data_IF_680499936412
#
_entry.id   IF_680499936412
#
_cell.length_a   1.000
_cell.length_b   1.000
_cell.length_c   1.000
_cell.angle_alpha   90.00
_cell.angle_beta   90.00
_cell.angle_gamma   90.00
#
_symmetry.space_group_name_H-M   'P 1'
#
loop_
_entity.id
_entity.type
_entity.pdbx_description
1 polymer ?
#
# COMPACT_ATOMS: atom_id res chain seq x y z
N UNK A 1 21.26 -32.39 10.12
CA UNK A 1 20.47 -30.93 9.81
C UNK A 1 20.75 -30.03 9.90
N UNK A 2 20.50 -28.94 8.88
CA UNK A 2 20.36 -27.57 8.83
C UNK A 2 19.52 -27.01 9.91
N UNK A 3 19.60 -26.41 10.87
CA UNK A 3 19.26 -25.43 11.82
C UNK A 3 18.00 -24.42 10.99
N UNK A 4 16.68 -24.71 11.04
CA UNK A 4 15.81 -23.66 9.93
C UNK A 4 16.17 -22.26 10.59
N UNK A 5 17.30 -21.66 10.07
CA UNK A 5 17.89 -20.57 10.38
C UNK A 5 16.53 -19.82 9.60
N UNK A 6 15.93 -18.85 10.15
CA UNK A 6 15.00 -17.73 9.08
C UNK A 6 16.06 -16.91 9.27
N UNK A 7 15.73 -16.35 8.21
CA UNK A 7 16.85 -14.88 7.83
C UNK A 7 15.49 -13.21 7.37
N UNK A 8 16.11 -12.23 8.17
CA UNK A 8 15.36 -11.22 7.84
C UNK A 8 16.23 -10.24 7.70
N UNK A 9 15.99 -8.52 7.22
CA UNK A 9 16.76 -7.35 7.01
C UNK A 9 16.42 -6.64 7.55
N UNK A 10 17.33 -5.87 8.03
CA UNK A 10 17.24 -4.67 8.54
C UNK A 10 17.59 -3.67 7.66
N UNK A 11 16.89 -2.81 6.66
CA UNK A 11 16.89 -1.68 5.60
C UNK A 11 16.59 -0.11 5.95
N UNK A 12 17.98 0.17 6.20
CA UNK A 12 17.81 1.60 6.56
C UNK A 12 17.59 2.57 5.12
N UNK A 13 17.53 3.75 4.59
CA UNK A 13 17.52 4.48 3.64
C UNK A 13 18.00 6.18 4.42
N UNK A 14 18.47 6.81 3.27
CA UNK A 14 18.15 8.04 4.17
C UNK A 14 17.12 9.16 3.24
N UNK A 15 16.50 9.46 3.64
CA UNK A 15 15.09 10.25 3.31
C UNK A 15 15.41 11.18 2.29
N UNK A 16 16.72 11.96 2.10
CA UNK A 16 17.30 12.29 0.91
C UNK A 16 18.09 11.47 0.35
N UNK A 17 18.07 10.56 -0.30
CA UNK A 17 18.25 9.93 -1.62
C UNK A 17 19.05 10.18 -2.39
N UNK A 18 18.84 11.58 -2.66
CA UNK A 18 19.43 11.82 -4.28
C UNK A 18 21.11 13.08 -3.87
N UNK A 19 21.06 13.86 -2.60
CA UNK A 19 21.59 14.74 -2.57
C UNK A 19 22.39 14.69 -1.70
N UNK A 20 22.83 13.80 -0.37
CA UNK A 20 24.01 13.57 0.50
C UNK A 20 23.47 12.21 1.33
N UNK A 21 23.92 11.79 1.27
CA UNK A 21 24.15 10.09 2.52
C UNK A 21 25.18 11.50 3.48
N UNK A 22 24.57 11.04 5.41
CA UNK A 22 25.63 11.44 5.62
C UNK A 22 26.87 10.85 6.05
N UNK A 23 27.76 11.58 6.27
CA UNK A 23 29.10 10.64 6.22
C UNK A 23 29.32 9.87 7.82
N UNK A 24 28.13 10.04 8.63
CA UNK A 24 28.19 9.04 9.74
C UNK A 24 27.01 8.31 9.48
N UNK A 25 26.85 7.75 7.99
CA UNK A 25 25.13 7.48 8.33
C UNK A 25 25.31 5.53 8.73
N UNK A 26 26.60 4.98 8.39
CA UNK A 26 27.12 3.89 9.05
C UNK A 26 27.00 3.12 10.00
N UNK A 27 27.63 4.95 10.78
CA UNK A 27 27.78 4.65 12.39
C UNK A 27 26.40 4.91 13.42
N UNK A 28 25.56 5.45 12.64
CA UNK A 28 24.19 5.40 13.89
C UNK A 28 23.39 5.00 13.11
N UNK A 29 23.20 4.50 12.38
CA UNK A 29 22.49 2.90 11.97
C UNK A 29 23.09 2.08 12.63
N UNK A 30 24.37 1.77 12.72
CA UNK A 30 24.67 0.49 13.38
C UNK A 30 24.24 0.70 15.33
N UNK A 31 24.52 2.25 15.28
CA UNK A 31 24.34 1.75 16.75
C UNK A 31 22.85 1.31 17.29
N UNK A 32 21.76 1.98 16.68
CA UNK A 32 20.76 1.93 16.58
C UNK A 32 20.20 0.37 16.57
N UNK A 33 20.95 -0.23 15.74
CA UNK A 33 20.09 -1.90 15.14
C UNK A 33 21.36 -2.53 16.72
N UNK A 34 22.53 -2.00 17.13
CA UNK A 34 23.20 -2.54 18.66
C UNK A 34 22.32 -2.00 19.52
N UNK A 35 21.70 -1.25 19.81
CA UNK A 35 20.66 -0.67 20.94
C UNK A 35 19.40 -1.48 20.79
N UNK A 36 18.86 -1.69 19.78
CA UNK A 36 17.81 -2.58 19.42
C UNK A 36 18.29 -3.97 20.30
N UNK A 37 19.32 -4.77 19.30
CA UNK A 37 19.64 -5.77 20.08
C UNK A 37 20.23 -6.21 21.05
N UNK A 38 20.62 -4.99 21.84
CA UNK A 38 21.16 -5.33 23.48
C UNK A 38 19.71 -4.58 24.51
N UNK A 39 18.63 -4.32 23.84
CA UNK A 39 17.49 -4.63 24.65
C UNK A 39 16.86 -5.36 24.94
N UNK A 40 17.19 -5.98 26.76
CA UNK A 40 16.76 -7.10 26.92
C UNK A 40 15.72 -8.23 26.91
N UNK A 41 14.69 -7.23 26.06
CA UNK A 41 13.33 -8.37 25.70
C UNK A 41 13.90 -8.66 24.64
N UNK A 42 14.57 -8.34 23.63
CA UNK A 42 14.85 -9.01 22.79
C UNK A 42 15.72 -10.77 22.84
N UNK A 43 17.29 -9.85 23.69
CA UNK A 43 17.93 -10.64 24.08
C UNK A 43 17.53 -12.46 25.04
N UNK A 44 16.33 -11.81 25.99
CA UNK A 44 15.93 -12.82 26.82
C UNK A 44 15.01 -13.84 26.12
N UNK A 45 14.44 -13.53 24.75
CA UNK A 45 13.11 -14.19 24.19
C UNK A 45 13.53 -14.59 22.80
N UNK A 46 14.81 -14.07 22.32
CA UNK A 46 15.32 -14.62 21.05
C UNK A 46 16.87 -15.06 20.96
N UNK A 47 17.46 -16.02 20.81
CA UNK A 47 19.04 -16.17 20.83
C UNK A 47 18.83 -15.59 19.28
N UNK A 48 19.33 -14.74 19.02
CA UNK A 48 19.83 -14.02 17.49
C UNK A 48 21.21 -14.59 17.40
N UNK A 49 21.72 -14.88 16.28
CA UNK A 49 23.05 -14.38 15.85
C UNK A 49 23.18 -13.96 14.40
N UNK A 50 23.96 -12.82 14.82
CA UNK A 50 23.82 -11.65 14.23
C UNK A 50 25.23 -11.62 13.29
N UNK A 51 25.16 -11.56 11.95
CA UNK A 51 26.29 -11.56 10.83
C UNK A 51 25.37 -9.99 10.22
N UNK A 52 26.00 -9.33 10.48
CA UNK A 52 26.27 -7.75 9.84
C UNK A 52 26.91 -8.09 8.40
N UNK A 53 27.01 -8.45 7.28
CA UNK A 53 26.83 -8.09 5.92
C UNK A 53 26.45 -6.89 4.97
N UNK A 54 27.78 -6.09 5.62
CA UNK A 54 27.46 -4.49 4.80
C UNK A 54 28.06 -4.78 3.51
N UNK A 55 26.49 -5.29 2.28
CA UNK A 55 26.78 -4.89 1.29
C UNK A 55 26.45 -3.50 0.87
N UNK A 56 27.24 -2.10 0.48
CA UNK A 56 26.83 -0.93 -0.41
C UNK A 56 26.38 -1.58 -1.89
N UNK A 57 25.28 -2.04 -2.06
CA UNK A 57 24.70 -2.02 -2.98
C UNK A 57 24.56 -0.76 -3.82
N UNK A 58 25.45 -0.60 -4.47
CA UNK A 58 25.09 0.50 -5.68
C UNK A 58 24.59 -0.17 -6.01
N UNK A 59 23.62 -0.32 -6.76
CA UNK A 59 22.50 -0.88 -7.67
C UNK A 59 23.00 -0.37 -8.94
N UNK A 60 23.18 -0.49 -10.26
CA UNK A 60 23.78 0.23 -11.13
C UNK A 60 23.60 1.70 -11.53
N UNK A 61 24.15 2.30 -12.61
CA UNK A 61 23.93 3.52 -12.97
C UNK A 61 22.20 4.41 -13.28
N UNK A 62 21.12 3.62 -12.92
CA UNK A 62 19.95 3.80 -13.05
C UNK A 62 19.12 3.90 -11.48
N UNK A 63 19.78 3.68 -10.50
CA UNK A 63 19.25 3.66 -9.17
C UNK A 63 20.37 3.93 -8.11
N UNK A 64 19.92 5.17 -7.43
CA UNK A 64 21.31 5.70 -6.74
C UNK A 64 20.22 5.54 -5.17
N UNK A 65 19.84 4.40 -4.65
CA UNK A 65 19.44 3.77 -3.52
C UNK A 65 20.64 3.86 -2.70
N UNK A 66 20.91 4.75 -1.72
CA UNK A 66 22.04 4.47 -0.61
C UNK A 66 20.81 3.41 0.48
N UNK A 67 21.29 2.94 0.50
CA UNK A 67 20.99 1.34 1.65
C UNK A 67 22.28 0.91 2.35
N UNK A 68 21.68 0.70 3.77
CA UNK A 68 22.64 0.15 4.61
C UNK A 68 21.21 -1.59 5.17
N UNK A 69 21.83 -2.70 4.82
CA UNK A 69 21.16 -3.94 5.25
C UNK A 69 21.99 -4.70 6.16
N UNK A 70 21.37 -4.90 7.39
CA UNK A 70 21.62 -5.63 8.25
C UNK A 70 20.58 -6.79 8.41
N UNK A 71 21.46 -8.13 7.94
CA UNK A 71 20.75 -9.35 8.03
C UNK A 71 21.30 -10.02 8.98
N UNK A 72 19.98 -10.97 9.95
CA UNK A 72 19.61 -11.32 10.71
C UNK A 72 19.81 -12.92 10.74
N UNK A 73 20.05 -13.56 11.46
CA UNK A 73 19.69 -14.85 11.82
C UNK A 73 19.13 -15.49 12.81
N UNK A 74 17.87 -15.49 12.87
CA UNK A 74 17.28 -16.26 14.25
C UNK A 74 17.43 -17.79 14.15
N UNK A 75 18.18 -18.39 15.40
CA UNK A 75 18.52 -19.85 15.47
C UNK A 75 17.66 -20.90 16.69
N UNK A 76 16.49 -20.03 16.82
CA UNK A 76 15.84 -20.90 18.17
C UNK A 76 14.54 -21.16 17.07
N UNK A 77 13.77 -21.78 18.20
CA UNK A 77 11.97 -22.22 17.90
C UNK A 77 11.19 -21.73 18.24
N UNK A 78 11.44 -19.83 17.91
CA UNK A 78 10.26 -19.29 18.24
C UNK A 78 8.73 -19.52 17.99
N UNK A 79 7.87 -19.50 18.30
CA UNK A 79 6.47 -19.16 18.21
C UNK A 79 5.45 -18.40 17.19
N UNK A 80 5.06 -18.51 16.25
CA UNK A 80 4.40 -17.52 15.68
C UNK A 80 4.61 -15.58 16.41
N UNK A 81 3.42 -15.51 17.38
CA UNK A 81 3.02 -14.41 17.95
C UNK A 81 4.89 -14.36 18.45
N UNK A 82 5.97 -15.28 19.05
CA UNK A 82 6.74 -14.35 19.39
C UNK A 82 7.58 -13.42 18.01
N UNK A 83 7.33 -13.59 17.12
CA UNK A 83 7.82 -13.56 15.82
C UNK A 83 6.76 -12.45 15.86
N UNK A 84 5.72 -12.26 15.43
CA UNK A 84 4.71 -10.85 15.53
C UNK A 84 5.66 -9.53 16.45
N UNK A 85 5.69 -10.35 17.93
CA UNK A 85 5.76 -8.87 18.78
C UNK A 85 7.43 -8.81 18.54
N UNK A 86 8.30 -9.47 18.05
CA UNK A 86 9.34 -9.47 17.47
C UNK A 86 9.17 -8.04 16.14
N UNK A 87 8.16 -8.42 15.67
CA UNK A 87 8.46 -7.61 13.91
C UNK A 87 7.94 -6.32 14.71
N UNK A 88 6.81 -6.40 15.60
CA UNK A 88 5.84 -4.85 16.03
C UNK A 88 7.65 -4.24 16.82
N UNK A 89 7.61 -4.67 17.84
CA UNK A 89 9.12 -4.36 18.63
C UNK A 89 10.16 -3.50 17.80
N UNK A 90 10.64 -4.31 16.83
CA UNK A 90 11.77 -3.63 16.20
C UNK A 90 11.18 -2.57 14.95
N UNK A 91 10.00 -2.73 14.52
CA UNK A 91 9.45 -1.46 14.01
C UNK A 91 9.24 -0.01 14.72
N UNK A 92 8.30 -0.81 15.66
CA UNK A 92 8.14 0.96 16.89
C UNK A 92 9.29 1.05 17.73
N UNK A 93 10.29 0.25 17.75
CA UNK A 93 11.78 0.84 18.59
C UNK A 93 12.36 1.76 17.61
N UNK A 94 12.89 0.72 16.87
CA UNK A 94 13.84 1.82 15.57
C UNK A 94 13.08 3.28 15.09
N UNK A 95 11.85 2.90 14.96
CA UNK A 95 11.42 4.18 14.69
C UNK A 95 11.40 5.39 15.77
N UNK A 96 11.08 5.50 16.72
CA UNK A 96 10.94 5.85 18.25
C UNK A 96 12.42 6.32 18.44
N UNK A 97 13.32 5.45 17.95
CA UNK A 97 15.11 5.72 18.43
C UNK A 97 15.28 7.23 17.09
N UNK A 98 14.95 6.67 15.57
CA UNK A 98 15.13 7.70 14.99
C UNK A 98 14.85 8.93 14.63
N UNK A 99 13.29 9.04 15.38
CA UNK A 99 12.38 10.49 15.54
C UNK A 99 13.11 10.92 16.94
N UNK A 100 13.66 10.44 17.99
CA UNK A 100 14.25 11.00 18.88
C UNK A 100 15.61 11.61 18.58
N UNK A 101 16.43 11.15 17.99
CA UNK A 101 17.65 11.42 17.44
C UNK A 101 17.79 12.35 16.51
N UNK A 102 16.23 12.72 15.66
CA UNK A 102 15.75 13.91 14.42
C UNK A 102 16.72 13.05 13.43
N UNK A 103 16.90 12.00 13.35
CA UNK A 103 17.65 11.55 12.06
C UNK A 103 17.00 11.31 10.81
N UNK A 104 18.09 12.09 9.86
CA UNK A 104 17.17 11.76 8.08
C UNK A 104 17.15 10.77 7.46
N UNK A 105 16.85 9.72 8.10
CA UNK A 105 16.79 8.28 7.57
C UNK A 105 15.33 7.47 7.77
N UNK A 106 14.95 6.61 7.04
CA UNK A 106 14.03 5.78 7.34
C UNK A 106 14.36 4.36 7.77
N UNK A 107 13.48 3.37 8.12
CA UNK A 107 13.70 1.94 7.95
C UNK A 107 12.96 1.10 7.64
N UNK A 108 13.05 -0.69 7.21
CA UNK A 108 11.63 -1.07 7.21
C UNK A 108 12.74 -2.81 7.49
N UNK A 109 11.94 -3.41 8.01
CA UNK A 109 12.01 -4.66 8.44
C UNK A 109 11.50 -5.50 7.28
N UNK A 110 12.29 -6.72 7.00
CA UNK A 110 11.93 -7.10 5.67
C UNK A 110 12.49 -8.63 6.00
N UNK A 111 11.10 -9.82 5.64
CA UNK A 111 11.46 -10.88 5.49
C UNK A 111 11.55 -11.80 4.55
N UNK A 112 12.88 -12.27 4.41
CA UNK A 112 13.50 -13.12 3.40
C UNK A 112 13.67 -14.03 3.14
N UNK A 113 13.14 -14.61 4.19
CA UNK A 113 12.58 -15.97 4.41
C UNK A 113 11.09 -15.96 3.54
N UNK A 114 10.53 -16.76 2.80
CA UNK A 114 9.27 -17.23 2.17
C UNK A 114 8.60 -17.41 3.26
N UNK A 115 8.82 -18.52 3.88
CA UNK A 115 8.32 -19.26 4.82
C UNK A 115 8.51 -19.12 6.00
N UNK A 116 8.33 -18.01 6.40
CA UNK A 116 8.61 -17.39 7.76
C UNK A 116 8.32 -17.64 9.10
N UNK A 117 6.75 -17.65 8.80
CA UNK A 117 6.13 -18.58 10.27
C UNK A 117 6.00 -19.91 9.66
N UNK A 118 5.87 -20.79 11.03
CA UNK A 118 4.89 -21.94 11.07
C UNK A 118 3.83 -22.13 10.80
N UNK A 119 3.13 -22.17 9.78
CA UNK A 119 1.67 -22.29 9.55
C UNK A 119 1.41 -23.29 8.42
N UNK A 120 0.13 -24.01 8.68
CA UNK A 120 -0.26 -24.81 7.68
C UNK A 120 -0.26 -23.97 6.86
N UNK A 121 -0.48 -25.01 5.35
CA UNK A 121 -0.98 -24.62 3.84
C UNK A 121 -2.40 -23.84 3.50
N UNK A 122 -2.61 -23.48 3.52
CA UNK A 122 -4.04 -23.48 2.99
C UNK A 122 -3.76 -22.38 1.29
N UNK A 123 -4.77 -23.08 0.84
CA UNK A 123 -4.97 -22.47 -0.59
C UNK A 123 -5.54 -20.83 -1.00
N UNK A 124 -7.01 -20.62 -0.10
CA UNK A 124 -7.40 -19.26 0.28
C UNK A 124 -7.65 -18.99 1.09
N UNK A 125 -7.72 -17.43 2.09
CA UNK A 125 -8.20 -16.77 2.81
C UNK A 125 -9.48 -16.38 2.49
N UNK A 126 -10.50 -16.97 2.74
CA UNK A 126 -11.38 -16.27 2.26
C UNK A 126 -12.37 -15.76 3.29
N UNK A 127 -13.30 -14.35 3.06
CA UNK A 127 -14.42 -13.59 3.62
C UNK A 127 -13.85 -12.93 5.16
N UNK A 128 -12.27 -12.47 4.74
CA UNK A 128 -11.44 -12.00 5.50
C UNK A 128 -12.76 -10.68 5.94
N UNK A 129 -13.02 -10.47 7.25
CA UNK A 129 -13.09 -8.84 7.72
C UNK A 129 -12.32 -8.21 7.18
N UNK A 130 -12.78 -7.06 6.73
CA UNK A 130 -11.85 -5.74 6.14
C UNK A 130 -12.66 -4.64 6.37
N UNK A 131 -11.88 -4.07 7.85
CA UNK A 131 -12.19 -2.89 8.01
C UNK A 131 -12.49 -1.21 7.13
N UNK A 132 -11.64 -1.40 6.52
CA UNK A 132 -11.76 -0.42 4.95
C UNK A 132 -10.44 -0.86 3.96
N UNK A 133 -10.58 -0.13 3.35
CA UNK A 133 -10.00 0.03 1.82
C UNK A 133 -9.27 1.66 1.33
N UNK A 134 -8.41 1.70 0.60
CA UNK A 134 -7.66 3.02 0.50
C UNK A 134 -7.39 2.94 -0.67
N UNK A 135 -7.25 3.78 -1.46
CA UNK A 135 -6.68 4.36 -2.76
C UNK A 135 -5.83 5.58 -2.50
N UNK A 136 -4.46 5.37 -1.98
CA UNK A 136 -3.05 6.43 -1.68
C UNK A 136 -1.88 6.63 -2.66
N UNK A 137 -1.40 7.37 -2.05
CA UNK A 137 0.41 7.54 -2.77
C UNK A 137 1.44 7.27 -1.62
N UNK A 138 2.39 7.40 -1.53
CA UNK A 138 3.62 7.41 -0.82
C UNK A 138 4.38 8.82 -1.33
N UNK A 139 4.53 9.82 -0.91
CA UNK A 139 4.85 11.18 -0.99
C UNK A 139 6.64 10.57 -0.68
N UNK A 140 6.43 9.42 0.68
CA UNK A 140 7.62 9.36 1.26
C UNK A 140 7.57 7.79 1.62
N UNK A 141 8.81 7.23 2.15
CA UNK A 141 8.41 6.05 2.17
C UNK A 141 7.93 5.23 3.32
N UNK A 142 7.71 6.66 4.73
CA UNK A 142 6.40 6.18 5.48
C UNK A 142 5.25 6.97 5.77
N UNK A 143 5.27 7.78 4.59
CA UNK A 143 3.79 8.60 4.57
C UNK A 143 2.94 8.72 3.71
N UNK A 144 2.01 7.85 3.94
CA UNK A 144 0.62 7.84 3.33
C UNK A 144 0.05 9.49 3.15
N UNK A 145 -0.35 9.36 1.70
CA UNK A 145 -0.79 10.25 1.37
C UNK A 145 -2.29 9.34 0.42
N UNK A 146 -3.57 9.94 0.90
CA UNK A 146 -4.60 9.79 1.04
C UNK A 146 -5.22 10.98 -0.02
N UNK A 147 -6.16 9.80 -1.42
CA UNK A 147 -6.73 10.53 -2.22
C UNK A 147 -7.87 9.45 -2.09
N UNK A 148 -8.89 8.37 -2.01
CA UNK A 148 -9.91 7.87 -1.44
C UNK A 148 -9.63 7.04 -0.60
N UNK A 149 -10.58 7.11 0.63
CA UNK A 149 -11.17 6.13 0.98
C UNK A 149 -12.60 5.54 0.74
N UNK A 150 -12.75 4.11 0.57
CA UNK A 150 -13.90 3.52 -0.05
C UNK A 150 -14.72 3.40 1.55
N UNK A 151 -16.25 4.31 1.05
CA UNK A 151 -16.90 4.32 1.82
C UNK A 151 -17.89 3.67 1.78
N UNK A 152 -18.83 3.07 3.11
CA UNK A 152 -19.99 1.91 2.83
C UNK A 152 -21.59 2.51 2.80
N UNK A 153 -22.13 2.07 2.29
CA UNK A 153 -23.48 2.12 2.30
C UNK A 153 -23.94 2.22 4.15
N UNK A 154 -25.33 2.55 4.00
CA UNK A 154 -25.75 2.90 5.54
C UNK A 154 -26.13 1.08 5.82
N UNK A 155 -26.96 0.43 4.75
CA UNK A 155 -27.36 -0.57 5.46
C UNK A 155 -26.53 -1.58 4.54
N UNK A 156 -25.11 -2.16 4.76
CA UNK A 156 -24.09 -3.10 4.11
C UNK A 156 -24.26 -4.23 4.38
N UNK A 157 -24.77 -4.83 5.58
CA UNK A 157 -25.31 -6.43 6.08
C UNK A 157 -26.52 -6.80 5.06
N UNK A 158 -27.17 -6.08 5.03
CA UNK A 158 -28.44 -6.81 4.03
C UNK A 158 -27.82 -7.31 2.70
N UNK A 159 -26.96 -6.19 1.97
CA UNK A 159 -26.44 -5.93 0.82
C UNK A 159 -25.77 -7.49 0.28
N UNK A 160 -24.54 -7.41 1.49
CA UNK A 160 -23.83 -8.70 1.74
C UNK A 160 -24.11 -10.10 1.94
N UNK A 161 -25.15 -10.15 2.92
CA UNK A 161 -25.92 -11.37 3.16
C UNK A 161 -26.62 -11.62 2.15
N UNK A 162 -27.68 -10.95 1.70
CA UNK A 162 -28.17 -11.76 0.01
C UNK A 162 -27.33 -11.89 -1.12
N UNK A 163 -25.71 -10.81 -1.30
CA UNK A 163 -24.86 -11.71 -2.11
C UNK A 163 -24.33 -12.86 -1.80
N UNK A 164 -23.78 -13.24 -0.46
CA UNK A 164 -23.09 -14.27 -0.13
C UNK A 164 -24.35 -15.50 0.37
N UNK A 165 -25.87 -15.45 0.14
CA UNK A 165 -26.89 -16.07 0.77
C UNK A 165 -26.22 -16.37 2.22
N UNK A 166 -26.12 -15.87 2.64
CA UNK A 166 -25.70 -15.82 4.11
C UNK A 166 -26.42 -14.74 5.02
N UNK A 167 -26.67 -15.72 6.57
CA UNK A 167 -27.75 -14.80 7.52
C UNK A 167 -27.05 -13.66 8.37
N UNK A 168 -25.88 -14.37 8.85
CA UNK A 168 -24.60 -13.52 10.01
C UNK A 168 -23.20 -12.58 9.01
N UNK A 169 -23.69 -12.11 7.88
CA UNK A 169 -22.30 -10.81 7.43
C UNK A 169 -22.90 -9.78 8.38
N UNK A 170 -21.61 -9.67 9.15
CA UNK A 170 -21.46 -8.57 9.92
C UNK A 170 -20.85 -7.43 9.32
N UNK A 171 -19.66 -8.02 8.72
CA UNK A 171 -18.70 -6.68 7.77
C UNK A 171 -19.31 -6.69 6.74
N UNK A 172 -18.69 -4.96 6.48
CA UNK A 172 -19.69 -4.40 5.47
C UNK A 172 -18.58 -4.49 4.25
N UNK A 173 -17.27 -4.91 4.35
CA UNK A 173 -16.28 -5.38 3.34
C UNK A 173 -15.50 -6.35 3.80
N UNK A 174 -15.34 -7.81 2.49
CA UNK A 174 -15.02 -8.78 2.93
C UNK A 174 -13.75 -8.93 1.69
N UNK A 175 -12.80 -9.42 2.10
CA UNK A 175 -11.77 -9.77 1.73
C UNK A 175 -11.16 -11.02 1.33
N UNK A 176 -10.80 -11.96 -0.35
CA UNK A 176 -10.28 -13.14 -0.52
C UNK A 176 -9.19 -13.20 -0.84
N UNK A 177 -8.25 -13.66 0.36
CA UNK A 177 -7.13 -14.24 -0.48
C UNK A 177 -6.97 -15.74 -1.39
N UNK A 178 -7.83 -15.59 -2.76
CA UNK A 178 -7.07 -16.65 -3.57
C UNK A 178 -5.72 -16.96 -4.09
N UNK A 179 -5.08 -17.61 -3.31
CA UNK A 179 -3.53 -17.80 -3.22
C UNK A 179 -3.13 -18.34 -4.89
N UNK A 180 -3.93 -19.69 -4.97
CA UNK A 180 -3.76 -20.37 -5.95
C UNK A 180 -4.38 -19.97 -7.26
N UNK A 181 -5.59 -18.91 -7.27
CA UNK A 181 -5.38 -18.00 -8.26
C UNK A 181 -4.85 -16.99 -8.42
N UNK A 182 -4.02 -16.97 -8.08
CA UNK A 182 -2.97 -15.31 -7.92
C UNK A 182 -3.51 -14.30 -7.47
N UNK A 183 -4.60 -14.25 -6.89
CA UNK A 183 -5.56 -12.97 -6.75
C UNK A 183 -6.29 -12.53 -5.45
N UNK A 184 -6.10 -11.66 -4.82
CA UNK A 184 -7.28 -11.37 -3.99
C UNK A 184 -8.51 -10.05 -4.61
N UNK A 185 -9.35 -10.05 -3.90
CA UNK A 185 -10.60 -9.50 -4.30
C UNK A 185 -11.39 -9.15 -3.01
N UNK A 186 -11.61 -7.87 -3.07
CA UNK A 186 -12.31 -7.46 -2.18
C UNK A 186 -13.92 -6.65 -2.37
N UNK A 187 -14.52 -7.20 -1.66
CA UNK A 187 -16.25 -6.94 -2.07
C UNK A 187 -16.57 -6.11 -0.72
N UNK A 188 -17.52 -5.04 -1.34
CA UNK A 188 -17.73 -4.12 -0.74
C UNK A 188 -19.74 -3.78 -1.21
N UNK A 189 -20.68 -3.26 -0.78
CA UNK A 189 -22.04 -2.54 -1.21
C UNK A 189 -22.26 -1.57 -1.48
N UNK A 190 -22.37 -1.11 -2.59
CA UNK A 190 -22.23 0.12 -3.25
C UNK A 190 -24.22 0.06 -3.84
N UNK A 191 -24.77 1.89 -3.77
CA UNK A 191 -26.01 1.83 -3.74
C UNK A 191 -26.26 2.84 -5.43
N UNK A 192 -26.30 2.63 -6.54
CA UNK A 192 -26.59 3.71 -7.32
C UNK A 192 -28.03 4.30 -7.56
N UNK A 193 -28.50 5.25 -7.85
CA UNK A 193 -29.90 5.82 -7.98
C UNK A 193 -29.78 5.94 -9.41
N UNK A 194 -30.42 5.12 -10.21
CA UNK A 194 -31.14 4.85 -12.05
C UNK A 194 -32.13 5.27 -12.24
N UNK A 195 -31.89 6.91 -12.69
CA UNK A 195 -33.03 7.11 -13.72
C UNK A 195 -33.99 6.20 -14.89
N UNK A 196 -34.87 6.13 -14.59
CA UNK A 196 -35.60 5.00 -15.40
C UNK A 196 -37.27 6.24 -16.05
N UNK A 197 -37.57 5.85 -17.01
CA UNK A 197 -38.61 6.40 -17.53
C UNK A 197 -39.83 6.94 -16.49
N UNK A 198 -40.41 5.98 -15.27
CA UNK A 198 -41.26 6.60 -14.37
C UNK A 198 -40.56 7.25 -13.10
N UNK A 199 -39.20 7.54 -13.49
CA UNK A 199 -38.48 8.11 -12.02
C UNK A 199 -37.75 7.55 -11.62
N UNK A 200 -36.88 7.66 -10.11
CA UNK A 200 -35.70 6.64 -10.14
C UNK A 200 -35.40 6.05 -9.11
N UNK A 201 -35.12 4.50 -9.58
CA UNK A 201 -35.10 3.69 -8.99
C UNK A 201 -33.75 3.31 -7.98
N UNK A 202 -33.72 3.21 -6.75
CA UNK A 202 -32.35 2.92 -6.12
C UNK A 202 -32.03 1.43 -6.47
N UNK A 203 -30.64 0.88 -6.86
CA UNK A 203 -30.28 0.33 -7.50
C UNK A 203 -29.25 -0.91 -6.69
N UNK A 204 -29.17 -1.89 -5.86
CA UNK A 204 -27.97 -2.33 -4.98
C UNK A 204 -27.22 -2.90 -6.06
N UNK A 205 -25.55 -3.36 -5.27
CA UNK A 205 -24.74 -3.25 -6.02
C UNK A 205 -23.93 -4.10 -5.12
N UNK A 206 -22.91 -4.95 -5.37
CA UNK A 206 -21.68 -5.59 -4.36
C UNK A 206 -20.69 -5.24 -6.10
N UNK A 207 -19.32 -4.31 -5.45
CA UNK A 207 -18.13 -4.10 -5.99
C UNK A 207 -17.21 -4.65 -5.57
N UNK A 208 -16.56 -5.43 -6.69
CA UNK A 208 -15.22 -6.40 -6.09
C UNK A 208 -14.12 -5.37 -7.32
N UNK A 209 -13.36 -5.57 -5.69
CA UNK A 209 -11.92 -5.09 -6.57
C UNK A 209 -11.02 -6.12 -6.59
N UNK A 210 -10.47 -6.52 -7.47
CA UNK A 210 -9.51 -7.77 -7.84
C UNK A 210 -7.98 -7.13 -8.16
N UNK A 211 -7.25 -7.49 -7.73
CA UNK A 211 -5.58 -7.24 -7.71
C UNK A 211 -5.45 -8.46 -7.82
N UNK A 212 -4.62 -8.85 -9.26
CA UNK A 212 -3.79 -10.03 -9.59
C UNK A 212 -1.98 -9.59 -8.72
N UNK A 213 -1.92 -11.29 -8.03
CA UNK A 213 -0.78 -10.53 -7.73
C UNK A 213 0.82 -10.42 -9.03
N UNK A 214 0.79 -10.67 -9.51
CA UNK A 214 1.39 -10.27 -10.68
C UNK A 214 1.33 -8.55 -10.92
N UNK A 215 0.32 -7.91 -10.45
CA UNK A 215 0.26 -6.57 -10.70
C UNK A 215 1.25 -5.96 -9.13
N UNK A 216 1.33 -7.17 -8.43
CA UNK A 216 2.16 -6.21 -6.95
C UNK A 216 3.34 -6.17 -7.46
N UNK A 217 4.39 -4.33 -7.06
CA UNK A 217 5.39 -4.54 -7.39
C UNK A 217 5.96 -4.99 -5.93
N UNK A 218 5.36 -4.28 -4.82
CA UNK A 218 5.84 -4.38 -3.57
C UNK A 218 4.43 -4.98 -2.43
N UNK A 219 4.89 -5.28 -1.11
CA UNK A 219 4.03 -5.33 -0.15
C UNK A 219 4.64 -5.05 1.36
N UNK A 220 4.01 -4.01 1.48
CA UNK A 220 4.40 -3.23 3.17
C UNK A 220 2.94 -3.72 4.24
N UNK A 221 3.46 -4.29 4.82
CA UNK A 221 2.97 -4.69 6.18
C UNK A 221 3.23 -3.74 7.54
N UNK A 222 1.87 -3.21 8.12
CA UNK A 222 1.91 -2.54 9.53
C UNK A 222 1.15 -3.53 10.31
N UNK A 223 1.88 -3.96 11.21
CA UNK A 223 1.71 -4.85 12.27
C UNK A 223 0.91 -3.33 13.52
N UNK A 224 -0.64 -3.68 13.81
CA UNK A 224 -1.13 -2.54 14.96
C UNK A 224 -1.44 -3.33 16.07
N UNK A 225 -0.91 -3.10 17.14
CA UNK A 225 -1.43 -4.01 18.76
C UNK A 225 -2.41 -3.22 19.17
N UNK A 226 -3.81 -3.72 19.37
CA UNK A 226 -4.85 -3.53 19.68
C UNK A 226 -4.73 -3.56 21.03
N UNK A 227 -5.21 -2.02 21.78
CA UNK A 227 -5.13 -2.03 23.29
C UNK A 227 -6.16 -2.28 23.87
N UNK A 228 -6.04 -3.81 24.95
CA UNK A 228 -7.14 -3.99 25.54
C UNK A 228 -7.33 -5.79 25.19
N UNK A 229 -7.04 -6.33 23.90
CA UNK A 229 -7.32 -7.48 23.34
C UNK A 229 -6.32 -8.12 23.40
N UNK A 230 -5.15 -8.04 23.27
CA UNK A 230 -4.17 -8.40 23.19
C UNK A 230 -3.57 -9.21 21.88
N UNK A 231 -4.81 -8.76 20.76
CA UNK A 231 -4.70 -9.14 19.40
C UNK A 231 -4.34 -8.02 17.99
N UNK A 232 -3.72 -8.69 17.31
CA UNK A 232 -2.70 -7.51 16.32
C UNK A 232 -3.94 -7.14 15.27
N UNK A 233 -4.04 -5.72 14.78
CA UNK A 233 -4.49 -5.49 13.12
C UNK A 233 -3.58 -5.68 12.38
N UNK A 234 -3.81 -5.72 11.18
CA UNK A 234 -3.01 -5.69 10.05
C UNK A 234 -3.18 -4.73 8.99
N UNK A 235 -2.49 -4.01 8.76
CA UNK A 235 -2.69 -3.16 7.46
C UNK A 235 -1.87 -3.78 5.97
N UNK A 236 -2.20 -3.81 5.48
CA UNK A 236 -1.50 -4.31 4.13
C UNK A 236 -1.17 -3.07 3.18
N UNK A 237 -0.20 -2.73 2.62
CA UNK A 237 -0.37 -1.68 1.54
C UNK A 237 0.43 -2.31 -0.13
N UNK A 238 -0.13 -2.04 -0.96
CA UNK A 238 0.15 -2.98 -1.90
C UNK A 238 0.69 -1.57 -3.31
N UNK A 239 1.38 -2.11 -3.34
CA UNK A 239 2.10 -1.26 -4.59
C UNK A 239 2.08 -1.57 -5.95
N UNK A 240 1.20 -1.54 -6.70
CA UNK A 240 0.69 -1.92 -7.94
C UNK A 240 1.33 -1.39 -8.54
N UNK A 241 1.40 -1.86 -10.03
CA UNK A 241 2.04 -1.75 -11.66
C UNK A 241 0.89 -0.96 -12.46
N UNK A 242 -1.03 -1.54 -11.75
CA UNK A 242 -1.90 -0.43 -12.62
C UNK A 242 -2.94 -0.85 -11.35
N UNK A 243 -3.84 -0.05 -11.39
CA UNK A 243 -4.86 -0.03 -10.72
C UNK A 243 -5.76 -1.29 -10.40
N UNK A 244 -6.30 -1.62 -9.64
CA UNK A 244 -7.32 -2.79 -8.93
C UNK A 244 -8.15 -2.84 -10.42
N UNK A 245 -8.51 -4.19 -10.88
CA UNK A 245 -9.99 -4.70 -11.42
C UNK A 245 -11.17 -4.37 -10.62
N UNK A 246 -11.94 -3.47 -11.42
CA UNK A 246 -13.24 -2.77 -10.71
C UNK A 246 -14.68 -3.57 -11.36
N UNK A 247 -15.10 -4.44 -10.72
CA UNK A 247 -16.34 -5.17 -10.98
C UNK A 247 -17.88 -4.75 -10.50
N UNK A 248 -18.84 -4.57 -11.05
CA UNK A 248 -19.76 -4.42 -10.27
C UNK A 248 -20.77 -5.46 -10.42
N UNK A 249 -21.96 -6.13 -9.49
CA UNK A 249 -22.88 -7.02 -9.83
C UNK A 249 -24.03 -6.76 -9.65
N UNK A 250 -25.05 -6.45 -9.99
CA UNK A 250 -26.41 -5.79 -9.87
C UNK A 250 -26.83 -7.03 -8.75
N UNK A 251 -27.60 -6.78 -8.10
CA UNK A 251 -28.54 -6.93 -7.20
C UNK A 251 -29.98 -7.03 -7.44
N UNK A 252 -30.85 -7.78 -8.63
CA UNK A 252 -32.00 -7.53 -8.76
C UNK A 252 -33.18 -7.67 -8.13
N UNK A 253 -34.60 -6.75 -7.69
CA UNK A 253 -35.11 -7.38 -6.76
C UNK A 253 -35.54 -8.99 -6.72
N UNK A 254 -35.68 -9.06 -5.60
CA UNK A 254 -36.28 -10.78 -5.38
C UNK A 254 -37.05 -10.44 -6.72
N UNK A 255 -37.06 -11.53 -7.34
CA UNK A 255 -38.06 -12.38 -8.01
C UNK A 255 -38.93 -13.21 -7.59
N UNK A 256 -40.50 -12.99 -6.80
CA UNK A 256 -40.86 -13.74 -5.84
C UNK A 256 -41.17 -15.33 -6.94
N UNK A 257 -40.81 -15.39 -7.69
CA UNK A 257 -40.89 -17.30 -8.34
C UNK A 257 -39.52 -17.61 -8.59
N UNK A 258 -38.59 -17.12 -7.89
CA UNK A 258 -37.16 -18.14 -7.60
C UNK A 258 -37.08 -18.01 -6.17
N UNK A 259 -36.88 -19.21 -5.96
CA UNK A 259 -36.52 -19.34 -4.74
C UNK A 259 -35.05 -19.06 -4.26
N UNK A 260 -34.82 -18.60 -3.12
CA UNK A 260 -33.75 -17.75 -2.77
C UNK A 260 -32.08 -18.47 -2.53
N UNK A 261 -32.77 -19.95 -2.44
CA UNK A 261 -31.79 -21.39 -2.74
C UNK A 261 -30.65 -21.08 -3.50
N UNK A 262 -31.48 -20.58 -4.48
CA UNK A 262 -30.60 -21.26 -5.82
C UNK A 262 -29.52 -19.96 -6.26
N UNK A 263 -29.51 -18.92 -5.50
CA UNK A 263 -29.07 -17.59 -6.34
C UNK A 263 -27.77 -17.27 -5.47
N UNK A 264 -26.59 -18.18 -5.64
CA UNK A 264 -25.27 -18.09 -5.16
C UNK A 264 -24.66 -16.69 -6.28
N UNK A 265 -24.54 -15.71 -6.29
CA UNK A 265 -24.18 -14.47 -6.81
C UNK A 265 -23.00 -14.84 -6.79
N UNK A 266 -21.84 -15.38 -5.89
CA UNK A 266 -20.48 -15.30 -5.80
C UNK A 266 -19.92 -15.58 -7.19
N UNK A 267 -20.55 -16.89 -8.10
CA UNK A 267 -20.12 -16.95 -9.31
C UNK A 267 -20.65 -16.05 -10.49
N UNK A 268 -20.84 -15.07 -10.27
CA UNK A 268 -21.69 -13.99 -11.49
C UNK A 268 -19.97 -13.36 -11.37
N UNK A 269 -19.20 -12.59 -12.40
CA UNK A 269 -18.52 -12.06 -12.99
C UNK A 269 -18.72 -10.90 -12.19
N UNK A 270 -19.78 -10.38 -12.78
CA UNK A 270 -20.47 -8.79 -13.29
C UNK A 270 -19.71 -8.06 -14.29
N UNK A 271 -19.98 -6.92 -14.61
CA UNK A 271 -19.70 -5.68 -15.52
C UNK A 271 -18.49 -4.94 -15.43
N UNK A 272 -17.21 -5.08 -15.74
CA UNK A 272 -16.03 -4.29 -15.81
C UNK A 272 -16.57 -2.78 -15.91
N UNK A 273 -15.95 -1.74 -14.77
CA UNK A 273 -16.08 -0.56 -14.89
C UNK A 273 -14.34 0.28 -14.72
N UNK A 274 -14.53 1.35 -14.97
CA UNK A 274 -13.35 2.44 -14.52
C UNK A 274 -13.53 3.16 -13.26
N UNK A 275 -14.86 3.40 -12.80
CA UNK A 275 -15.01 3.47 -11.23
C UNK A 275 -16.03 2.74 -10.88
N UNK A 276 -16.50 2.54 -9.60
CA UNK A 276 -17.59 1.65 -8.71
C UNK A 276 -18.59 3.49 -8.64
N UNK A 277 -18.44 4.53 -8.64
CA UNK A 277 -19.80 5.34 -8.55
C UNK A 277 -19.56 6.31 -10.17
N UNK A 278 -20.37 6.13 -11.24
CA UNK A 278 -20.53 6.70 -12.13
C UNK A 278 -20.78 8.66 -11.91
N UNK A 279 -21.03 9.20 -10.66
CA UNK A 279 -21.95 10.33 -10.27
C UNK A 279 -20.80 11.16 -9.98
N UNK A 280 -19.70 10.14 -9.30
CA UNK A 280 -18.19 11.06 -8.89
C UNK A 280 -17.77 11.22 -10.08
N UNK A 281 -17.38 12.26 -10.60
CA UNK A 281 -16.39 12.82 -11.77
C UNK A 281 -14.70 12.73 -11.84
N UNK A 282 -14.56 12.65 -10.41
CA UNK A 282 -12.97 12.57 -9.43
C UNK A 282 -12.85 10.92 -9.40
N UNK A 283 -13.56 10.31 -9.17
CA UNK A 283 -13.23 8.84 -8.71
C UNK A 283 -12.50 8.04 -9.43
N UNK A 284 -12.38 8.21 -10.56
CA UNK A 284 -11.72 7.33 -11.65
C UNK A 284 -10.28 8.08 -11.74
N UNK A 285 -9.65 9.92 -11.71
CA UNK A 285 -8.93 9.84 -11.34
C UNK A 285 -8.46 9.63 -10.29
N UNK A 286 -8.90 9.60 -8.80
CA UNK A 286 -8.39 8.98 -8.49
C UNK A 286 -7.34 7.42 -7.90
N UNK A 287 -8.55 6.98 -8.69
CA UNK A 287 -8.22 5.31 -8.46
C UNK A 287 -7.06 4.92 -9.62
N UNK A 288 -6.70 6.02 -10.43
CA UNK A 288 -5.47 5.69 -11.69
C UNK A 288 -4.44 6.40 -10.80
N UNK A 289 -4.21 7.69 -10.37
CA UNK A 289 -3.42 8.21 -9.70
C UNK A 289 -2.98 7.49 -8.58
N UNK A 290 -3.49 6.23 -8.11
CA UNK A 290 -3.12 5.72 -6.59
C UNK A 290 -1.97 4.69 -7.04
N UNK A 291 -1.12 4.46 -7.33
CA UNK A 291 -0.07 3.35 -7.36
C UNK A 291 -0.07 2.67 -5.98
N UNK A 292 -0.41 3.18 -4.84
CA UNK A 292 -0.76 2.06 -3.64
C UNK A 292 -2.39 2.00 -3.39
N UNK A 293 -2.19 0.82 -3.37
CA UNK A 293 -3.71 0.49 -2.35
C UNK A 293 -3.38 -0.21 -0.86
N UNK A 294 -4.55 0.06 0.28
CA UNK A 294 -4.51 -0.37 1.41
C UNK A 294 -5.54 -1.06 1.77
N UNK A 295 -5.21 -1.89 2.50
CA UNK A 295 -6.21 -2.82 3.50
C UNK A 295 -6.05 -2.71 4.71
N UNK A 296 -7.13 -2.40 4.98
CA UNK A 296 -6.97 -3.00 7.21
C UNK A 296 -8.11 -4.07 7.27
N UNK A 297 -7.10 -5.15 7.81
CA UNK A 297 -7.74 -6.57 8.06
C UNK A 297 -7.64 -6.84 9.75
N UNK A 298 -8.98 -6.62 9.86
CA UNK A 298 -9.22 -6.78 11.66
C UNK A 298 -10.13 -8.26 11.87
N UNK A 299 -10.46 -8.84 12.99
CA UNK A 299 -10.59 -9.87 13.95
C UNK A 299 -10.49 -11.19 13.16
N UNK A 300 -9.31 -11.13 12.85
CA UNK A 300 -8.16 -12.77 12.51
C UNK A 300 -7.35 -13.12 13.71
N UNK A 301 -7.28 -14.11 13.92
CA UNK A 301 -6.31 -14.83 15.06
C UNK A 301 -4.79 -14.53 14.22
N UNK A 302 -4.14 -14.54 15.24
CA UNK A 302 -2.67 -14.34 15.24
C UNK A 302 -2.06 -15.17 14.26
N UNK A 303 -1.96 -16.61 14.29
CA UNK A 303 -1.93 -17.54 13.45
C UNK A 303 -2.38 -17.29 11.70
N UNK A 304 -3.56 -17.27 11.97
CA UNK A 304 -4.64 -16.51 10.39
C UNK A 304 -3.55 -15.32 9.72
N UNK A 305 -3.06 -14.51 10.30
CA UNK A 305 -2.35 -13.43 9.76
C UNK A 305 -0.92 -13.69 9.28
N UNK A 306 -0.51 -14.75 10.04
CA UNK A 306 0.97 -15.30 9.56
C UNK A 306 0.87 -16.20 8.41
N UNK A 307 -0.73 -17.20 8.29
CA UNK A 307 -0.68 -17.73 7.65
C UNK A 307 -0.89 -17.21 6.17
N UNK A 308 -1.53 -16.10 6.44
CA UNK A 308 -2.18 -14.98 5.07
C UNK A 308 -0.56 -14.41 4.45
N UNK A 309 0.29 -13.88 5.65
CA UNK A 309 1.46 -13.04 4.72
C UNK A 309 2.07 -14.02 4.11
N UNK A 310 2.54 -15.41 4.82
CA UNK A 310 3.26 -16.45 4.28
C UNK A 310 2.63 -17.15 2.54
N UNK A 311 1.68 -17.25 2.68
CA UNK A 311 0.80 -17.35 1.21
C UNK A 311 0.87 -16.42 0.49
N UNK A 312 0.52 -15.57 0.96
CA UNK A 312 1.06 -13.96 0.06
C UNK A 312 2.48 -14.01 -0.60
N UNK A 313 3.40 -13.91 0.58
CA UNK A 313 4.81 -13.57 0.15
C UNK A 313 5.20 -14.71 -0.96
N UNK A 314 4.71 -15.75 -0.46
CA UNK A 314 5.22 -16.39 -1.82
C UNK A 314 4.57 -16.79 -3.31
N UNK A 315 2.96 -16.69 -3.09
CA UNK A 315 2.55 -16.64 -4.28
C UNK A 315 2.20 -15.60 -4.91
N UNK A 316 2.81 -13.78 -4.64
CA UNK A 316 3.18 -12.77 -5.24
C UNK A 316 4.41 -13.07 -5.42
N UNK A 317 5.66 -14.01 -4.93
CA UNK A 317 6.97 -14.28 -4.93
C UNK A 317 7.53 -12.54 -4.50
N UNK A 318 7.20 -11.77 -3.04
CA UNK A 318 7.15 -10.94 -2.87
C UNK A 318 7.84 -10.77 -1.73
N UNK A 319 8.81 -10.13 -1.24
CA UNK A 319 9.17 -9.54 0.68
C UNK A 319 8.39 -9.13 0.83
N UNK A 320 7.99 -9.32 2.30
CA UNK A 320 6.83 -8.36 3.12
C UNK A 320 7.95 -7.68 3.59
N UNK A 321 7.65 -6.39 3.56
CA UNK A 321 8.07 -5.30 4.23
C UNK A 321 7.38 -4.38 5.55
N UNK A 322 7.93 -4.95 6.36
CA UNK A 322 6.92 -4.44 7.90
C UNK A 322 7.53 -2.80 8.07
N UNK A 323 6.81 -1.83 8.49
CA UNK A 323 7.01 -1.09 8.44
C UNK A 323 5.97 -0.12 9.06
N UNK A 324 5.81 1.06 10.35
CA UNK A 324 5.09 1.84 10.73
C UNK A 324 5.14 2.65 9.82
N UNK A 325 3.68 3.69 9.59
CA UNK A 325 3.15 4.59 8.95
C UNK A 325 2.95 5.70 9.49
N UNK A 326 3.23 7.10 9.41
CA UNK A 326 2.56 8.39 9.76
C UNK A 326 1.10 8.24 9.54
N UNK A 327 0.47 8.85 10.06
CA UNK A 327 -1.04 9.42 10.06
C UNK A 327 -1.55 9.83 8.61
N UNK A 328 -2.52 9.35 8.20
CA UNK A 328 -2.93 9.81 6.53
C UNK A 328 -2.50 11.45 6.75
N UNK A 329 -2.35 11.62 5.78
CA UNK A 329 -2.41 13.44 5.41
C UNK A 329 -3.66 13.11 3.92
N UNK A 330 -4.60 13.39 4.16
CA UNK A 330 -5.84 13.21 3.57
C UNK A 330 -6.10 14.48 2.65
N UNK A 331 -5.70 14.10 0.86
CA UNK A 331 -5.37 15.02 -0.01
C UNK A 331 -6.34 14.59 -0.88
N UNK A 332 -7.77 15.26 -1.22
CA UNK A 332 -8.16 14.40 -2.13
C UNK A 332 -7.89 14.76 -3.15
N UNK A 333 -8.17 14.84 -4.76
CA UNK A 333 -7.39 14.75 -5.90
C UNK A 333 -8.09 15.99 -6.56
N UNK A 334 -9.08 16.49 -6.85
CA UNK A 334 -9.30 17.91 -6.05
C UNK A 334 -9.03 19.17 -5.90
N UNK A 335 -7.99 19.23 -4.97
CA UNK A 335 -7.16 19.92 -4.16
C UNK A 335 -5.86 20.04 -5.10
N UNK A 336 -5.80 19.25 -5.99
CA UNK A 336 -4.53 19.69 -7.07
C UNK A 336 -4.71 21.13 -7.91
N UNK A 337 -3.55 21.71 -7.36
CA UNK A 337 -3.60 22.75 -8.33
C UNK A 337 -4.05 23.16 -9.84
N UNK A 338 -3.85 24.21 -10.40
CA UNK A 338 -3.95 24.13 -11.72
C UNK A 338 -2.74 23.23 -12.62
N UNK A 339 -2.72 22.94 -13.89
CA UNK A 339 -1.21 22.18 -14.07
C UNK A 339 -0.41 23.65 -15.15
N UNK A 340 0.61 23.22 -14.98
CA UNK A 340 1.39 24.04 -15.69
C UNK A 340 0.84 24.21 -17.06
N UNK A 341 0.48 23.67 -17.81
CA UNK A 341 -0.28 24.27 -19.07
C UNK A 341 -1.00 25.03 -19.28
N UNK A 342 -2.03 24.96 -18.26
CA UNK A 342 -3.15 25.72 -18.30
C UNK A 342 -2.83 26.81 -17.63
N UNK A 343 -1.90 27.05 -16.65
CA UNK A 343 -1.96 28.19 -16.26
C UNK A 343 -1.35 29.28 -16.32
N UNK A 344 -1.10 30.16 -16.90
CA UNK A 344 -0.69 31.45 -17.29
C UNK A 344 0.33 32.10 -17.11
N UNK A 345 0.67 32.03 -15.43
CA UNK A 345 2.15 32.53 -15.14
C UNK A 345 3.22 31.49 -15.35
N UNK A 346 3.00 29.99 -15.49
CA UNK A 346 3.20 28.85 -15.72
C UNK A 346 4.36 29.19 -17.48
N UNK A 347 2.73 29.30 -18.42
CA UNK A 347 3.25 29.19 -19.74
C UNK A 347 4.16 30.45 -20.04
N UNK A 348 4.22 31.38 -19.13
CA UNK A 348 5.07 32.91 -19.47
C UNK A 348 6.83 32.69 -18.68
N UNK A 349 6.84 31.72 -17.77
CA UNK A 349 7.83 31.42 -17.45
C UNK A 349 8.69 30.44 -18.31
N UNK A 350 7.61 29.73 -19.40
CA UNK A 350 7.87 29.28 -20.54
C UNK A 350 8.47 29.38 -21.54
N UNK A 351 8.10 31.25 -21.26
CA UNK A 351 7.90 31.67 -22.57
C UNK A 351 7.15 31.62 -24.04
N UNK A 352 5.86 30.62 -23.51
CA UNK A 352 5.16 30.03 -23.86
C UNK A 352 5.53 28.70 -24.92
N UNK A 353 6.84 28.54 -24.60
CA UNK A 353 7.53 27.19 -25.60
C UNK A 353 6.90 26.36 -25.41
N UNK A 354 6.18 25.44 -26.12
CA UNK A 354 4.99 24.17 -26.59
C UNK A 354 6.00 23.09 -25.55
N UNK A 355 7.24 22.61 -26.62
CA UNK A 355 8.36 21.82 -26.43
C UNK A 355 8.97 21.73 -25.02
N UNK A 356 9.06 22.80 -23.93
CA UNK A 356 8.85 22.72 -22.43
C UNK A 356 7.97 22.43 -22.04
N UNK A 357 6.87 23.01 -22.33
CA UNK A 357 5.54 22.86 -21.71
C UNK A 357 4.99 20.94 -21.63
N UNK A 358 5.19 20.56 -22.91
CA UNK A 358 4.80 19.39 -23.47
C UNK A 358 5.80 18.56 -22.28
N UNK A 359 6.79 18.83 -22.17
CA UNK A 359 8.23 17.92 -21.50
C UNK A 359 7.32 17.90 -20.46
N UNK A 360 7.16 18.99 -19.80
CA UNK A 360 6.25 19.43 -18.33
C UNK A 360 5.33 18.77 -17.92
N UNK A 361 4.93 18.21 -18.92
CA UNK A 361 2.98 17.95 -18.93
C UNK A 361 3.61 16.34 -18.34
N UNK A 362 4.63 15.58 -19.81
CA UNK A 362 4.78 14.65 -19.80
C UNK A 362 5.15 13.98 -18.56
N UNK A 363 6.52 14.77 -17.81
CA UNK A 363 6.65 14.42 -16.31
C UNK A 363 5.63 14.64 -15.45
N UNK A 364 4.14 15.26 -15.38
CA UNK A 364 3.44 15.31 -14.14
C UNK A 364 2.55 14.12 -14.74
N UNK A 365 2.63 13.85 -15.80
CA UNK A 365 1.61 12.28 -16.25
C UNK A 365 2.43 11.24 -16.13
N UNK A 366 3.26 11.33 -15.49
CA UNK A 366 4.16 9.45 -15.95
C UNK A 366 4.48 9.33 -14.76
N UNK A 367 4.21 9.84 -13.23
CA UNK A 367 4.64 9.63 -11.89
C UNK A 367 3.25 10.42 -10.96
N UNK A 368 2.44 9.44 -10.79
CA UNK A 368 1.49 9.86 -9.39
C UNK A 368 1.81 9.88 -8.92
N UNK A 369 3.29 9.64 -7.90
CA UNK A 369 3.87 10.31 -7.17
C UNK A 369 4.72 12.08 -7.05
N UNK A 370 4.95 11.85 -8.13
CA UNK A 370 5.79 13.35 -8.61
C UNK A 370 4.88 14.04 -8.89
N UNK A 371 3.76 14.24 -9.61
CA UNK A 371 2.71 14.58 -9.25
C UNK A 371 1.83 15.46 -8.04
N UNK A 372 1.96 14.17 -7.26
CA UNK A 372 1.64 14.59 -5.77
C UNK A 372 2.50 15.52 -5.24
N UNK A 373 3.80 15.32 -5.22
CA UNK A 373 4.98 16.25 -4.97
C UNK A 373 4.43 17.59 -5.51
N UNK A 374 4.04 17.93 -6.61
CA UNK A 374 4.64 19.19 -7.42
C UNK A 374 3.14 19.52 -7.18
N UNK A 375 1.99 19.40 -7.44
CA UNK A 375 0.78 19.63 -7.43
C UNK A 375 0.13 20.45 -6.44
N UNK A 376 0.39 19.71 -5.29
CA UNK A 376 -0.24 20.20 -4.12
C UNK A 376 -0.03 21.91 -3.73
N UNK A 377 1.22 22.53 -4.02
CA UNK A 377 1.10 24.01 -3.99
C UNK A 377 1.68 24.44 -4.94
N UNK A 378 1.44 25.85 -5.10
CA UNK A 378 1.50 26.74 -6.51
C UNK A 378 3.41 27.12 -6.68
N UNK A 379 3.88 27.46 -5.11
CA UNK A 379 5.05 27.48 -4.63
C UNK A 379 6.12 26.44 -5.06
N UNK A 380 5.59 25.38 -4.92
CA UNK A 380 6.52 23.79 -5.26
C UNK A 380 6.24 23.89 -6.73
N UNK A 381 5.09 24.12 -7.47
CA UNK A 381 4.92 23.87 -8.97
C UNK A 381 5.27 25.03 -9.57
N UNK A 382 5.66 26.40 -9.03
CA UNK A 382 5.99 27.09 -9.92
C UNK A 382 7.56 27.15 -9.68
N UNK A 383 8.32 26.85 -8.69
CA UNK A 383 9.29 26.51 -8.65
C UNK A 383 10.40 25.42 -9.17
N UNK A 384 9.80 24.53 -9.65
CA UNK A 384 9.75 23.21 -10.80
C UNK A 384 9.63 23.96 -11.84
N UNK A 385 8.88 24.51 -12.13
CA UNK A 385 8.40 25.18 -14.09
C UNK A 385 9.62 25.93 -14.07
N UNK A 386 9.93 26.76 -13.03
CA UNK A 386 11.25 27.96 -13.47
C UNK A 386 12.69 27.28 -13.60
N UNK A 387 12.56 26.37 -12.93
CA UNK A 387 13.70 25.43 -13.18
C UNK A 387 14.42 24.90 -14.01
N UNK A 388 13.18 23.72 -14.60
CA UNK A 388 12.83 23.51 -15.81
C UNK A 388 13.20 24.35 -17.46
N UNK A 389 12.24 25.93 -17.16
CA UNK A 389 12.95 26.49 -17.86
C UNK A 389 13.91 27.38 -17.68
N UNK A 390 14.68 27.34 -16.94
CA UNK A 390 16.52 27.96 -16.54
C UNK A 390 17.15 26.86 -16.69
N UNK A 391 16.94 25.39 -17.02
CA UNK A 391 17.83 24.31 -17.47
C UNK A 391 17.73 24.22 -19.32
N UNK A 392 16.53 24.56 -19.55
CA UNK A 392 15.92 24.74 -20.54
C UNK A 392 16.02 25.88 -21.90
N UNK A 393 16.85 27.00 -21.22
CA UNK A 393 17.27 28.32 -21.43
C UNK A 393 19.16 27.79 -21.39
N UNK A 394 19.80 26.90 -20.86
CA UNK A 394 20.82 27.19 -20.87
C UNK A 394 21.23 25.40 -21.89
N UNK A 395 20.57 24.74 -21.90
CA UNK A 395 20.45 23.66 -23.11
C UNK A 395 19.43 22.94 -23.32
N UNK A 396 19.03 23.71 -25.03
CA UNK A 396 17.91 23.24 -25.70
C UNK A 396 17.57 21.85 -25.59
N UNK A 397 18.03 20.74 -25.79
CA UNK A 397 18.34 19.48 -25.28
C UNK A 397 17.74 18.59 -24.05
N UNK A 398 17.41 19.65 -23.47
CA UNK A 398 17.15 19.18 -21.64
C UNK A 398 16.07 17.56 -21.95
N UNK A 399 16.38 16.52 -21.29
CA UNK A 399 16.27 15.63 -20.79
C UNK A 399 16.47 15.50 -19.79
N UNK A 400 15.92 14.03 -19.30
CA UNK A 400 15.36 13.14 -18.32
C UNK A 400 16.81 12.75 -18.54
N UNK A 401 17.82 12.67 -17.42
CA UNK A 401 19.16 11.90 -17.44
C UNK A 401 18.15 10.63 -17.41
N UNK A 402 18.93 9.34 -18.46
CA UNK A 402 18.33 7.75 -18.26
C UNK A 402 19.01 7.60 -16.59
#
# INVERSE_FOLDING_TARGET
MEENVKRFKIIFWPVHEYQHIPPDFDVKTREIVESALSDSYLLNTLQFRIVIDIEPQRLGEEELDARLEYSLKLMEKATNDHLMHMINFFNLFLQHKIQMAQYTFTCAFVLTTREFFKVDFNSANLEIPTQNCSFLNMIDRTKPFLHRKVAVNQDPARIMNRYYNKADIVWPMLTDFEHDKRQLVIRFPFTDRQRREEGSEEVCYVVSLTIRYRQIKRVLADFKHEKGRGQFSLELYFHLSSPPIIRRVKLYAQDPKKPATNNNLLHKQGDRYISWDLRDPYLAGEVNESPIFRIMLCDLANEEYCQLLNRLAMSAERFVEFRTFTPDAFFPFRKFIQSPLENENCRQMCENNYKLLYMIAALLSRGAIVKDYLMVTEATRDEFVQRCSKDFKRDKAVCVSK
#
